data_IF_162006272233
#
_entry.id   IF_162006272233
#
_cell.length_a   1.000
_cell.length_b   1.000
_cell.length_c   1.000
_cell.angle_alpha   90.00
_cell.angle_beta   90.00
_cell.angle_gamma   90.00
#
_symmetry.space_group_name_H-M   'P 1'
#
loop_
_entity.id
_entity.type
_entity.pdbx_description
1 polymer ?
#
# COMPACT_ATOMS: atom_id res chain seq x y z
N UNK A 1 2.35 -5.05 -15.64
CA UNK A 1 1.41 -4.12 -15.26
C UNK A 1 1.19 -2.53 -15.32
N UNK A 2 0.12 -1.52 -15.82
CA UNK A 2 0.22 -0.60 -15.61
C UNK A 2 -1.50 0.25 -15.60
N UNK A 3 -1.73 1.43 -14.93
CA UNK A 3 -2.84 2.00 -14.79
C UNK A 3 -3.49 2.38 -16.01
N UNK A 4 -4.51 2.15 -16.79
CA UNK A 4 -4.82 2.86 -17.99
C UNK A 4 -6.33 3.67 -17.56
N UNK A 5 -6.41 4.20 -18.49
CA UNK A 5 -7.57 5.12 -18.94
C UNK A 5 -8.37 4.27 -19.78
N UNK A 6 -9.67 3.85 -19.27
CA UNK A 6 -10.61 3.50 -20.64
C UNK A 6 -12.22 3.76 -19.72
N UNK A 7 -13.32 3.42 -20.16
CA UNK A 7 -14.97 3.19 -19.77
C UNK A 7 -14.99 2.71 -18.98
N UNK A 8 -16.26 2.40 -18.01
CA UNK A 8 -17.43 1.87 -17.28
C UNK A 8 -17.90 0.42 -18.26
N UNK A 9 -17.62 -1.01 -16.88
CA UNK A 9 -18.46 -2.09 -17.52
C UNK A 9 -17.29 -2.74 -18.63
N UNK A 10 -16.51 -2.32 -18.31
CA UNK A 10 -15.18 -3.50 -19.30
C UNK A 10 -15.21 -4.66 -18.79
N UNK A 11 -14.87 -5.95 -19.55
CA UNK A 11 -14.63 -6.93 -19.17
C UNK A 11 -12.97 -7.47 -18.49
N UNK A 12 -12.69 -7.81 -17.00
CA UNK A 12 -11.90 -8.07 -16.35
C UNK A 12 -10.98 -9.30 -17.00
N UNK A 13 -11.24 -10.23 -18.01
CA UNK A 13 -10.68 -10.93 -18.87
C UNK A 13 -10.79 -10.47 -20.57
N UNK A 14 -10.03 -11.01 -20.75
CA UNK A 14 -10.45 -10.43 -22.57
C UNK A 14 -9.00 -10.93 -23.25
N UNK A 15 -9.74 -11.80 -24.38
CA UNK A 15 -8.65 -12.13 -26.17
C UNK A 15 -8.98 -10.92 -26.53
N UNK A 16 -7.40 -10.17 -26.53
CA UNK A 16 -7.23 -9.05 -27.33
C UNK A 16 -6.77 -9.09 -28.85
N UNK A 17 -6.76 -10.27 -29.33
CA UNK A 17 -5.70 -10.55 -30.38
C UNK A 17 -5.70 -12.05 -30.40
N UNK A 18 -6.74 -12.63 -31.08
CA UNK A 18 -7.08 -14.45 -31.33
C UNK A 18 -5.75 -14.49 -32.36
N UNK A 19 -5.57 -13.88 -32.89
CA UNK A 19 -4.20 -14.39 -34.16
C UNK A 19 -3.17 -14.35 -33.30
N UNK A 20 -2.58 -13.54 -32.34
CA UNK A 20 -1.37 -13.02 -31.60
C UNK A 20 -1.66 -14.15 -30.09
N UNK A 21 -2.63 -14.66 -29.39
CA UNK A 21 -3.33 -15.51 -28.73
C UNK A 21 -2.62 -14.42 -27.60
N UNK A 22 -3.54 -13.09 -27.61
CA UNK A 22 -2.91 -12.28 -26.56
C UNK A 22 -4.29 -11.94 -25.36
N UNK A 23 -3.82 -12.31 -24.63
CA UNK A 23 -4.72 -11.77 -23.57
C UNK A 23 -4.49 -10.75 -22.65
N UNK A 24 -5.94 -9.80 -22.09
CA UNK A 24 -5.25 -8.72 -20.84
C UNK A 24 -6.08 -9.31 -19.73
N UNK A 25 -5.89 -8.92 -18.58
CA UNK A 25 -6.69 -8.98 -17.42
C UNK A 25 -6.43 -7.60 -16.84
N UNK A 26 -7.82 -7.16 -16.34
CA UNK A 26 -8.47 -5.47 -15.42
C UNK A 26 -8.29 -5.87 -14.03
N UNK A 27 -8.07 -4.99 -13.19
CA UNK A 27 -8.47 -5.06 -11.83
C UNK A 27 -8.44 -3.78 -11.30
N UNK A 28 -9.04 -3.50 -10.39
CA UNK A 28 -8.67 -1.99 -9.32
C UNK A 28 -9.64 -0.89 -10.41
N UNK A 29 -10.73 -1.48 -10.86
CA UNK A 29 -11.41 -0.51 -11.44
C UNK A 29 -11.84 0.66 -10.66
N UNK A 30 -11.96 1.43 -11.18
CA UNK A 30 -12.38 3.00 -10.54
C UNK A 30 -13.26 3.60 -11.19
N UNK A 31 -14.46 3.41 -11.85
CA UNK A 31 -15.00 4.33 -12.77
C UNK A 31 -15.93 5.62 -12.05
N UNK A 32 -15.87 6.52 -12.84
CA UNK A 32 -16.71 7.64 -12.67
C UNK A 32 -18.26 7.83 -13.37
N UNK A 33 -18.48 8.96 -12.96
CA UNK A 33 -19.82 9.75 -12.35
C UNK A 33 -19.92 9.50 -14.39
N UNK A 34 -19.18 10.09 -14.77
CA UNK A 34 -19.26 10.40 -16.56
C UNK A 34 -19.41 9.40 -17.35
N UNK A 35 -18.89 8.12 -16.79
CA UNK A 35 -19.11 6.71 -17.31
C UNK A 35 -17.19 6.35 -18.20
N UNK A 36 -16.87 7.26 -17.97
CA UNK A 36 -15.52 7.32 -17.67
C UNK A 36 -15.00 6.08 -16.25
N UNK A 37 -13.58 4.68 -16.40
CA UNK A 37 -12.73 4.59 -15.64
C UNK A 37 -11.24 4.38 -15.96
N UNK A 38 -10.83 4.02 -14.80
CA UNK A 38 -9.71 3.66 -15.11
C UNK A 38 -9.17 2.59 -13.94
N UNK A 39 -8.57 1.58 -14.65
CA UNK A 39 -8.16 0.17 -14.17
C UNK A 39 -6.84 -0.10 -14.58
N UNK A 40 -5.91 -1.20 -13.50
CA UNK A 40 -4.53 -1.60 -13.84
C UNK A 40 -5.35 -2.94 -14.59
N UNK A 41 -4.24 -2.80 -15.65
CA UNK A 41 -4.07 -3.72 -16.60
C UNK A 41 -2.72 -4.45 -16.77
N UNK A 42 -2.66 -5.83 -16.97
CA UNK A 42 -1.41 -6.89 -17.73
C UNK A 42 -1.75 -7.95 -18.77
N UNK A 43 -0.71 -7.30 -19.49
CA UNK A 43 -0.83 -8.45 -21.08
C UNK A 43 -0.40 -9.48 -21.14
N UNK A 44 -0.97 -11.03 -21.61
CA UNK A 44 -0.40 -12.21 -21.69
C UNK A 44 -0.31 -12.80 -22.91
N UNK A 45 0.44 -13.64 -22.90
CA UNK A 45 0.49 -14.47 -24.34
C UNK A 45 -0.08 -15.76 -24.08
N UNK A 46 -1.23 -16.19 -24.55
CA UNK A 46 -2.11 -17.46 -24.25
C UNK A 46 -3.10 -17.03 -22.76
N UNK A 47 -4.39 -17.97 -22.98
CA UNK A 47 -5.30 -17.34 -21.52
C UNK A 47 -4.58 -17.47 -20.15
N UNK A 48 -4.09 -16.85 -19.50
CA UNK A 48 -3.72 -17.03 -17.91
C UNK A 48 -5.02 -17.96 -17.15
N UNK A 49 -4.01 -18.56 -16.51
CA UNK A 49 -5.01 -20.21 -15.36
C UNK A 49 -5.14 -18.51 -14.30
N UNK A 50 -6.56 -19.22 -13.51
CA UNK A 50 -6.96 -18.48 -12.56
C UNK A 50 -6.18 -18.54 -11.50
N UNK A 51 -4.80 -19.11 -10.67
CA UNK A 51 -3.82 -18.76 -10.26
C UNK A 51 -2.68 -18.09 -10.41
N UNK A 52 -2.72 -17.65 -11.33
CA UNK A 52 -1.60 -16.59 -12.53
C UNK A 52 -2.39 -15.60 -12.03
N UNK A 53 -3.78 -15.22 -12.42
CA UNK A 53 -4.73 -13.65 -12.32
C UNK A 53 -4.72 -13.66 -10.89
N UNK A 54 -5.04 -14.67 -10.16
CA UNK A 54 -5.24 -14.28 -8.71
C UNK A 54 -3.60 -13.69 -7.60
N UNK A 55 -1.96 -14.44 -8.56
CA UNK A 55 -0.93 -13.73 -7.79
C UNK A 55 -0.57 -12.63 -8.51
N UNK A 56 -1.19 -12.32 -9.69
CA UNK A 56 -0.46 -10.64 -10.12
C UNK A 56 -1.61 -9.49 -9.37
N UNK A 57 -2.64 -9.82 -9.04
CA UNK A 57 -3.31 -9.12 -8.19
C UNK A 57 -3.18 -8.58 -6.81
N UNK A 58 -2.62 -10.43 -6.47
CA UNK A 58 -1.86 -10.29 -4.72
C UNK A 58 -0.97 -9.47 -4.97
N UNK A 59 0.08 -9.73 -5.29
CA UNK A 59 1.73 -9.23 -5.57
C UNK A 59 1.46 -7.38 -6.01
N UNK A 60 0.58 -6.65 -7.12
CA UNK A 60 0.13 -5.67 -6.77
C UNK A 60 -0.44 -5.18 -5.71
N UNK A 61 -1.34 -5.61 -5.12
CA UNK A 61 -1.83 -5.42 -3.90
C UNK A 61 -0.87 -5.29 -2.76
N UNK A 62 0.01 -6.45 -2.76
CA UNK A 62 1.01 -5.99 -1.59
C UNK A 62 1.77 -4.70 -2.11
N UNK A 63 2.59 -4.76 -2.74
CA UNK A 63 3.27 -3.81 -3.11
C UNK A 63 2.42 -2.24 -3.18
N UNK A 64 1.10 -1.89 -3.30
CA UNK A 64 0.47 -0.87 -2.69
C UNK A 64 0.45 -0.41 -1.29
N UNK A 65 0.20 -1.79 -0.90
CA UNK A 65 0.27 -1.79 0.95
C UNK A 65 1.61 -1.37 1.65
N UNK A 66 2.54 -2.07 0.68
CA UNK A 66 4.24 -1.79 1.12
C UNK A 66 4.68 -0.26 1.04
N UNK A 67 4.15 0.23 -0.14
CA UNK A 67 4.31 1.80 -0.44
C UNK A 67 3.49 2.92 0.55
N UNK A 68 2.41 2.25 0.53
CA UNK A 68 1.79 3.56 1.76
C UNK A 68 2.12 3.19 3.29
N UNK A 69 2.41 2.15 3.42
CA UNK A 69 3.16 1.85 4.67
C UNK A 69 4.44 2.69 5.01
N UNK A 70 5.21 2.71 3.52
CA UNK A 70 6.73 3.32 3.71
C UNK A 70 6.70 4.82 3.72
N UNK A 71 6.00 5.14 2.85
CA UNK A 71 5.61 6.90 2.26
C UNK A 71 4.27 7.61 2.54
N UNK A 72 3.35 7.02 3.34
CA UNK A 72 1.86 7.72 3.10
C UNK A 72 1.86 7.96 4.67
N UNK A 73 2.14 8.07 5.57
CA UNK A 73 2.39 8.60 6.75
C UNK A 73 3.12 9.73 7.45
N UNK A 74 2.03 10.70 7.75
CA UNK A 74 2.35 12.07 8.29
C UNK A 74 2.17 12.24 9.59
N UNK A 75 3.30 12.76 9.95
CA UNK A 75 3.27 13.16 11.50
C UNK A 75 3.58 15.21 11.86
N UNK A 76 2.63 15.68 12.52
CA UNK A 76 2.56 17.01 12.52
C UNK A 76 2.93 17.74 10.82
N UNK A 77 2.38 17.35 10.45
CA UNK A 77 2.59 17.98 8.44
C UNK A 77 3.91 17.37 8.00
N UNK A 78 4.64 16.92 8.84
CA UNK A 78 6.07 16.01 8.07
C UNK A 78 5.76 14.61 7.60
N UNK A 79 6.45 14.43 6.77
CA UNK A 79 6.36 12.80 6.07
C UNK A 79 7.36 11.93 6.95
N UNK A 80 7.32 10.71 7.09
CA UNK A 80 7.53 9.60 7.88
C UNK A 80 8.10 8.50 6.56
N UNK A 81 9.32 7.86 7.23
CA UNK A 81 9.31 6.60 6.57
C UNK A 81 9.33 5.91 7.28
N UNK A 82 8.01 5.10 6.95
CA UNK A 82 8.08 3.38 7.71
C UNK A 82 8.74 2.08 7.42
N UNK A 83 10.30 2.76 6.87
CA UNK A 83 10.62 1.62 6.64
C UNK A 83 10.87 0.53 7.54
N UNK A 84 11.32 -0.72 7.44
CA UNK A 84 11.14 -1.53 8.62
C UNK A 84 12.02 -1.52 9.64
N UNK A 85 13.56 -1.00 8.99
CA UNK A 85 14.47 -0.52 10.02
C UNK A 85 13.63 1.07 10.55
N UNK A 86 13.14 1.86 10.67
CA UNK A 86 12.36 2.55 11.32
C UNK A 86 11.34 2.40 12.22
N UNK A 87 10.92 1.70 11.71
CA UNK A 87 9.79 0.85 12.33
C UNK A 87 10.33 0.18 13.55
N UNK A 88 11.23 -0.81 13.55
CA UNK A 88 12.40 -0.70 14.52
C UNK A 88 12.95 -0.09 15.60
N UNK A 89 13.64 0.67 14.79
CA UNK A 89 14.20 2.10 15.79
C UNK A 89 13.43 3.06 16.60
N UNK A 90 11.80 3.21 16.23
CA UNK A 90 11.05 4.19 16.74
C UNK A 90 10.21 2.91 17.93
N UNK A 91 9.99 1.71 17.60
CA UNK A 91 9.58 0.76 18.63
C UNK A 91 10.72 0.51 19.37
N UNK A 92 12.10 0.33 19.49
CA UNK A 92 13.02 0.15 20.33
C UNK A 92 13.29 1.36 21.09
N UNK A 93 12.98 2.71 20.84
CA UNK A 93 13.31 3.92 21.54
C UNK A 93 11.74 3.96 22.06
N UNK A 94 10.46 3.97 21.85
CA UNK A 94 9.44 4.12 22.80
C UNK A 94 9.45 3.16 23.64
N UNK A 95 9.52 1.29 23.12
CA UNK A 95 10.03 0.34 24.45
C UNK A 95 10.86 0.94 25.61
N UNK A 96 12.07 1.28 25.11
CA UNK A 96 13.36 1.59 26.10
C UNK A 96 12.65 3.21 27.21
N UNK A 97 12.29 3.72 26.56
CA UNK A 97 11.89 5.09 27.35
C UNK A 97 10.48 4.55 28.06
N UNK A 98 9.49 4.13 27.47
CA UNK A 98 8.41 3.40 28.42
C UNK A 98 9.16 2.54 29.73
N UNK A 99 10.50 1.59 29.33
CA UNK A 99 11.08 0.67 30.30
C UNK A 99 11.51 1.38 31.53
N UNK A 100 12.38 2.77 31.44
CA UNK A 100 13.15 3.63 32.43
C UNK A 100 12.50 4.70 32.59
N UNK A 101 11.17 4.93 32.40
CA UNK A 101 10.16 6.34 32.87
C UNK A 101 10.46 7.63 32.17
N UNK A 102 11.38 7.30 30.85
CA UNK A 102 11.52 8.72 30.27
C UNK A 102 13.22 8.91 30.39
N UNK A 103 13.77 8.15 30.91
CA UNK A 103 15.43 8.07 31.38
C UNK A 103 16.16 8.49 30.38
N UNK A 104 15.86 7.94 28.80
CA UNK A 104 16.44 7.34 27.67
C UNK A 104 15.91 8.78 26.83
N UNK A 105 15.12 9.82 27.45
CA UNK A 105 14.37 11.23 26.46
C UNK A 105 15.58 12.18 26.60
N UNK A 106 16.03 13.31 25.79
CA UNK A 106 15.49 13.15 24.92
C UNK A 106 15.47 12.46 23.36
N UNK A 107 14.91 11.81 22.59
CA UNK A 107 15.64 10.97 21.44
C UNK A 107 14.82 12.04 20.11
N UNK A 108 15.42 11.99 19.28
CA UNK A 108 15.85 12.68 17.83
C UNK A 108 15.41 11.78 17.04
N UNK A 109 14.31 11.65 15.85
CA UNK A 109 13.89 11.27 14.62
C UNK A 109 14.44 12.18 13.62
N UNK A 110 15.05 11.26 12.33
CA UNK A 110 15.14 12.25 11.27
C UNK A 110 13.41 11.65 10.53
N UNK A 111 12.90 12.90 10.18
CA UNK A 111 11.37 12.82 9.06
C UNK A 111 11.88 13.72 8.00
N UNK A 112 10.78 13.98 7.06
CA UNK A 112 11.25 14.48 5.67
C UNK A 112 11.64 13.82 4.81
N UNK A 113 11.44 14.64 3.30
CA UNK A 113 12.24 13.79 2.64
C UNK A 113 13.93 13.61 2.71
N UNK A 114 14.58 13.05 1.27
CA UNK A 114 16.39 12.64 1.32
C UNK A 114 16.59 14.18 0.74
N UNK A 115 16.24 15.13 0.39
CA UNK A 115 16.01 16.80 0.01
C UNK A 115 15.65 17.15 0.90
N UNK A 116 15.12 17.21 1.81
CA UNK A 116 14.15 18.08 3.25
C UNK A 116 14.22 17.27 4.00
N UNK A 117 15.28 17.13 4.96
CA UNK A 117 15.46 16.12 6.37
C UNK A 117 14.58 17.47 7.28
N UNK A 118 13.69 16.71 8.54
CA UNK A 118 13.32 17.37 9.43
C UNK A 118 13.48 16.64 10.33
N UNK A 119 13.90 16.98 11.78
CA UNK A 119 14.39 16.41 12.63
C UNK A 119 13.50 16.99 14.03
N UNK A 120 13.05 15.67 14.76
CA UNK A 120 12.05 15.63 15.60
C UNK A 120 12.45 15.27 16.55
N UNK A 121 12.61 16.38 17.64
CA UNK A 121 13.03 15.75 18.97
C UNK A 121 11.67 15.64 19.80
N UNK A 122 11.58 13.82 20.61
CA UNK A 122 10.95 14.42 21.26
C UNK A 122 11.66 14.01 23.11
N UNK A 123 10.94 15.26 23.97
CA UNK A 123 11.26 15.17 25.01
C UNK A 123 10.52 14.43 26.17
N UNK A 124 9.26 14.14 25.95
CA UNK A 124 8.09 13.77 26.58
C UNK A 124 7.64 12.42 26.49
N UNK A 125 7.51 11.38 27.13
CA UNK A 125 6.77 10.30 27.03
C UNK A 125 5.62 10.69 26.52
N UNK A 126 4.66 11.71 26.46
CA UNK A 126 3.64 11.53 26.10
C UNK A 126 3.63 11.95 24.19
N UNK A 127 4.60 12.68 23.90
CA UNK A 127 5.02 12.98 23.00
C UNK A 127 5.21 12.05 22.02
N UNK A 128 6.81 11.33 22.49
CA UNK A 128 6.33 9.59 22.01
C UNK A 128 5.54 8.65 21.54
N UNK A 129 4.98 8.66 22.97
CA UNK A 129 3.56 7.74 22.57
C UNK A 129 2.90 8.13 21.77
N UNK A 130 2.31 9.65 21.76
CA UNK A 130 1.36 9.88 20.22
C UNK A 130 1.86 9.76 19.21
N UNK A 131 3.60 9.73 18.72
CA UNK A 131 3.90 9.46 17.47
C UNK A 131 3.57 8.07 17.35
N UNK A 132 4.31 7.26 18.28
CA UNK A 132 4.51 5.82 17.78
C UNK A 132 3.02 5.01 17.81
N UNK A 133 2.09 5.49 18.44
CA UNK A 133 0.86 5.09 18.46
C UNK A 133 -0.30 5.51 17.23
N UNK A 134 -0.19 6.89 16.74
CA UNK A 134 -0.38 6.91 15.57
C UNK A 134 0.40 6.46 14.27
N UNK A 135 1.98 5.80 13.97
CA UNK A 135 2.57 5.42 13.27
C UNK A 135 2.21 4.19 13.35
N UNK A 136 2.12 3.41 14.47
CA UNK A 136 1.34 2.07 14.18
C UNK A 136 -0.36 1.80 13.72
N UNK A 137 -0.90 3.12 13.87
CA UNK A 137 -2.02 2.78 13.52
C UNK A 137 -2.25 2.54 12.09
N UNK A 138 -1.75 3.79 11.77
CA UNK A 138 -1.08 3.97 9.61
C UNK A 138 -0.83 2.27 9.17
N UNK A 139 -0.11 1.90 10.14
CA UNK A 139 0.46 0.09 9.64
C UNK A 139 -0.34 -0.46 9.30
N UNK A 140 -1.22 -0.74 10.87
CA UNK A 140 -2.01 -1.60 10.72
C UNK A 140 -3.77 -1.43 9.92
N UNK A 141 -4.46 -0.07 9.96
CA UNK A 141 -5.36 0.54 9.17
C UNK A 141 -4.93 -0.16 7.52
N UNK A 142 -3.86 0.47 7.36
CA UNK A 142 -2.73 0.28 5.94
C UNK A 142 -3.01 -1.10 5.22
N UNK A 143 -3.05 -2.30 6.38
CA UNK A 143 -2.39 -3.84 6.30
C UNK A 143 -4.09 -4.35 6.32
N UNK A 144 -4.88 -4.08 7.19
CA UNK A 144 -6.31 -4.18 7.36
C UNK A 144 -7.34 -4.13 5.89
N UNK A 145 -7.19 -2.64 5.37
CA UNK A 145 -7.88 -2.24 3.87
C UNK A 145 -7.18 -3.53 2.82
N UNK A 146 -5.27 -3.23 3.29
CA UNK A 146 -4.96 -4.27 2.29
C UNK A 146 -5.20 -5.85 1.84
N UNK A 147 -5.58 -6.26 2.98
CA UNK A 147 -6.65 -7.43 3.59
C UNK A 147 -7.89 -7.56 3.10
N UNK A 148 -8.69 -6.33 3.50
CA UNK A 148 -10.06 -6.05 2.71
C UNK A 148 -10.12 -6.62 1.10
N UNK A 149 -9.60 -5.48 0.28
CA UNK A 149 -8.78 -5.62 -1.08
C UNK A 149 -8.45 -7.27 -1.61
N UNK A 150 -7.73 -7.32 -0.68
CA UNK A 150 -7.39 -9.18 -1.54
C UNK A 150 -8.19 -10.22 -1.38
N UNK A 151 -9.56 -9.90 0.12
CA UNK A 151 -10.18 -10.97 0.20
C UNK A 151 -11.61 -11.33 -0.70
N UNK A 152 -11.51 -9.85 -1.14
CA UNK A 152 -12.98 -9.20 -1.78
C UNK A 152 -12.47 -9.68 -3.61
N UNK A 153 -11.34 -10.29 -3.80
CA UNK A 153 -11.43 -10.89 -4.88
C UNK A 153 -12.10 -11.93 -5.48
N UNK A 154 -12.19 -11.83 -6.32
CA UNK A 154 -13.99 -12.41 -6.96
C UNK A 154 -13.40 -13.23 -8.22
N UNK A 155 -13.07 -14.48 -8.23
CA UNK A 155 -12.50 -15.31 -9.36
C UNK A 155 -13.40 -15.72 -10.46
N UNK A 156 -14.69 -15.75 -10.06
CA UNK A 156 -16.01 -15.70 -11.14
C UNK A 156 -15.96 -14.66 -12.25
N UNK A 157 -15.78 -13.62 -11.86
CA UNK A 157 -15.30 -12.32 -12.46
C UNK A 157 -14.15 -12.69 -13.32
N UNK A 158 -13.45 -13.24 -13.38
CA UNK A 158 -12.23 -13.66 -14.45
C UNK A 158 -12.62 -15.07 -15.09
N UNK A 159 -13.23 -15.46 -15.30
CA UNK A 159 -14.55 -16.21 -16.81
C UNK A 159 -14.32 -16.16 -17.73
N UNK A 160 -14.01 -17.10 -18.91
CA UNK A 160 -14.57 -16.44 -19.81
C UNK A 160 -15.43 -17.82 -20.28
N UNK A 161 -16.83 -17.47 -20.93
CA UNK A 161 -17.58 -17.79 -21.14
C UNK A 161 -17.24 -18.39 -22.42
#
# INVERSE_FOLDING_TARGET
MKRVEGTSGIKLIECVSPARNRWRIRWDVQEREDGSASYMEEGFVGRPHMDTIKSVITDWCNEQIDREILSGFLYEGMPVWLSSENQFNYKAAYDLAVQTGGATLPVTFKFGTDEVPQYREFVTLEELTDFYTKAMKHVQDTLSDGWRKKDAFDPEKYRVE
#
